data_IF_240213085320
#
_entry.id   IF_240213085320
#
_cell.length_a   1.000
_cell.length_b   1.000
_cell.length_c   1.000
_cell.angle_alpha   90.00
_cell.angle_beta   90.00
_cell.angle_gamma   90.00
#
_symmetry.space_group_name_H-M   'P 1'
#
loop_
_entity.id
_entity.type
_entity.pdbx_description
1 polymer ?
#
# COMPACT_ATOMS: atom_id res chain seq x y z
N UNK A 1 18.03 8.27 2.67
CA UNK A 1 16.76 7.29 2.70
C UNK A 1 15.73 8.18 3.14
N UNK A 2 14.71 7.88 2.13
CA UNK A 2 13.12 8.76 2.76
C UNK A 2 12.20 8.40 3.29
N UNK A 3 11.52 8.46 4.23
CA UNK A 3 10.57 7.71 4.81
C UNK A 3 9.38 8.10 4.00
N UNK A 4 8.61 7.00 4.00
CA UNK A 4 7.46 7.17 4.00
C UNK A 4 6.13 6.74 4.38
N UNK A 5 4.85 7.52 5.01
CA UNK A 5 3.74 7.05 5.81
C UNK A 5 2.34 6.15 4.75
N UNK A 6 2.53 4.91 5.55
CA UNK A 6 1.22 3.77 4.83
C UNK A 6 0.25 4.12 5.46
N UNK A 7 -0.80 4.59 4.93
CA UNK A 7 -2.46 4.80 5.75
C UNK A 7 -2.67 3.07 5.23
N UNK A 8 -2.92 2.45 6.70
CA UNK A 8 -3.62 1.18 6.13
C UNK A 8 -5.07 1.17 6.60
N UNK A 9 -6.52 1.02 5.81
CA UNK A 9 -7.23 1.25 5.57
C UNK A 9 -8.49 0.04 5.52
N UNK A 10 -8.70 -0.95 6.53
CA UNK A 10 -9.35 -2.71 5.78
C UNK A 10 -8.47 -3.28 5.43
N UNK A 11 -7.20 -3.17 4.88
CA UNK A 11 -6.50 -3.77 4.32
C UNK A 11 -5.54 -5.69 5.15
N UNK A 12 -5.88 -4.76 6.48
CA UNK A 12 -5.56 -5.81 7.95
C UNK A 12 -6.32 -5.48 8.83
N UNK A 13 -7.28 -6.87 9.21
CA UNK A 13 -8.07 -7.33 9.52
C UNK A 13 -8.62 -6.64 11.44
N UNK A 14 -9.19 -5.49 11.18
CA UNK A 14 -9.47 -5.16 12.21
C UNK A 14 -9.28 -3.46 12.74
N UNK A 15 -8.03 -3.35 11.93
CA UNK A 15 -6.83 -1.95 12.22
C UNK A 15 -7.21 -0.88 11.21
N UNK A 16 -7.40 -0.06 11.53
CA UNK A 16 -6.81 1.46 10.98
C UNK A 16 -5.82 2.09 11.49
N UNK A 17 -4.32 1.94 10.88
CA UNK A 17 -2.85 2.34 11.46
C UNK A 17 -2.19 2.71 10.18
N UNK A 18 -1.69 3.54 10.85
CA UNK A 18 -0.28 4.01 10.05
C UNK A 18 0.75 3.85 10.38
N UNK A 19 1.80 3.42 9.35
CA UNK A 19 3.31 2.36 9.39
C UNK A 19 4.49 3.38 8.41
N UNK A 20 5.36 3.35 9.28
CA UNK A 20 6.71 3.90 8.42
C UNK A 20 7.33 3.19 7.45
N UNK A 21 7.44 3.35 6.80
CA UNK A 21 8.80 2.81 5.93
C UNK A 21 9.55 3.72 5.32
N UNK A 22 10.83 2.84 5.35
CA UNK A 22 12.47 3.41 5.04
C UNK A 22 12.38 3.58 3.48
N UNK A 23 12.56 4.37 3.15
CA UNK A 23 12.49 3.97 1.03
C UNK A 23 13.88 4.67 0.76
N UNK A 24 14.52 4.06 -0.08
CA UNK A 24 16.14 4.43 -1.21
C UNK A 24 15.35 5.32 -2.04
N UNK A 25 16.82 5.94 -2.27
CA UNK A 25 16.33 6.91 -3.65
C UNK A 25 15.69 5.79 -5.23
N UNK A 26 15.40 4.82 -5.29
CA UNK A 26 14.37 4.30 -6.25
C UNK A 26 14.32 3.25 -5.23
N UNK A 27 12.23 3.79 -5.48
CA UNK A 27 11.48 2.65 -4.63
C UNK A 27 10.27 2.77 -5.19
N UNK A 28 9.37 1.66 -5.49
CA UNK A 28 8.22 1.62 -6.67
C UNK A 28 7.32 1.15 -5.96
N UNK A 29 5.96 1.33 -6.66
CA UNK A 29 5.27 1.10 -5.21
C UNK A 29 5.14 -0.73 -5.61
N UNK A 30 5.32 -1.59 -6.33
CA UNK A 30 5.77 -3.05 -6.48
C UNK A 30 6.43 -3.42 -5.30
N UNK A 31 8.24 -2.35 -4.90
CA UNK A 31 8.63 -3.07 -3.84
C UNK A 31 7.68 -2.51 -2.56
N UNK A 32 6.93 -1.98 -2.07
CA UNK A 32 6.20 -1.73 -0.99
C UNK A 32 5.36 -2.59 -0.92
N UNK A 33 4.66 -2.96 -2.00
CA UNK A 33 3.66 -4.17 -1.91
C UNK A 33 4.32 -5.27 -1.48
N UNK A 34 5.25 -5.73 -2.09
CA UNK A 34 6.11 -6.87 -1.52
C UNK A 34 6.45 -6.64 -0.42
N UNK A 35 6.87 -5.87 0.56
CA UNK A 35 7.48 -5.48 1.63
C UNK A 35 6.48 -5.86 2.93
N UNK A 36 4.95 -5.03 2.45
CA UNK A 36 4.06 -5.05 3.02
C UNK A 36 3.22 -6.54 3.06
N UNK A 37 3.60 -7.33 2.03
CA UNK A 37 2.81 -9.02 1.98
C UNK A 37 3.90 -9.30 2.50
N UNK A 38 4.82 -9.13 2.49
CA UNK A 38 6.28 -9.97 3.57
C UNK A 38 6.26 -9.89 5.07
N UNK A 39 5.97 -8.81 5.64
CA UNK A 39 5.62 -8.28 6.59
C UNK A 39 3.71 -8.67 7.35
N UNK A 40 2.69 -8.95 6.44
CA UNK A 40 1.33 -8.54 6.67
C UNK A 40 0.75 -9.62 6.29
N UNK A 41 1.34 -10.30 5.01
CA UNK A 41 1.06 -11.68 4.52
C UNK A 41 -0.14 -12.24 5.32
N UNK A 42 0.07 -12.52 6.44
CA UNK A 42 -0.59 -13.68 6.89
C UNK A 42 -2.35 -12.81 7.69
N UNK A 43 -2.21 -11.86 7.46
CA UNK A 43 -3.09 -11.01 8.28
C UNK A 43 -3.53 -10.23 7.46
N UNK A 44 -3.47 -10.11 5.68
CA UNK A 44 -4.11 -9.50 4.46
C UNK A 44 -5.16 -10.93 4.11
N UNK A 45 -6.32 -10.41 4.30
CA UNK A 45 -7.18 -11.40 3.55
C UNK A 45 -6.78 -11.69 1.59
N UNK A 46 -7.23 -13.46 1.81
CA UNK A 46 -6.80 -13.29 0.66
C UNK A 46 -7.47 -12.69 -1.08
N UNK A 47 -8.74 -12.03 -0.58
CA UNK A 47 -9.42 -11.10 -1.34
C UNK A 47 -9.24 -9.64 -2.17
N UNK A 48 -7.93 -9.36 -1.23
CA UNK A 48 -6.70 -8.28 -1.04
C UNK A 48 -5.86 -8.58 -2.15
N UNK A 49 -5.51 -10.13 -2.26
CA UNK A 49 -4.08 -10.14 -3.04
C UNK A 49 -4.19 -10.41 -4.48
N UNK A 50 -3.52 -9.91 -5.18
CA UNK A 50 -3.45 -10.31 -6.39
C UNK A 50 -2.82 -12.01 -6.77
N UNK A 51 -3.28 -12.34 -8.10
CA UNK A 51 -2.90 -13.73 -8.18
C UNK A 51 -1.61 -13.87 -8.47
N UNK A 52 -0.29 -12.51 -8.15
CA UNK A 52 1.20 -12.84 -8.28
C UNK A 52 1.12 -12.70 -6.97
N UNK A 53 0.30 -12.39 -5.50
CA UNK A 53 0.77 -12.74 -4.51
C UNK A 53 0.87 -11.15 -3.68
N UNK A 54 1.05 -10.00 -4.62
CA UNK A 54 0.77 -8.49 -4.02
C UNK A 54 -0.58 -8.52 -3.92
N UNK A 55 -0.64 -7.07 -3.78
CA UNK A 55 -1.94 -6.49 -3.24
C UNK A 55 -2.49 -5.75 -4.66
N UNK A 56 -4.30 -5.77 -4.52
CA UNK A 56 -4.88 -5.43 -5.06
C UNK A 56 -4.20 -4.14 -5.08
N UNK A 57 -3.84 -3.45 -6.38
CA UNK A 57 -3.08 -1.70 -6.80
C UNK A 57 -4.30 -0.98 -7.38
N UNK A 58 -5.93 -1.32 -7.19
CA UNK A 58 -6.76 -0.47 -7.51
C UNK A 58 -7.12 0.26 -6.23
N UNK A 59 -6.50 -0.37 -4.88
CA UNK A 59 -6.48 0.42 -3.72
C UNK A 59 -5.93 1.63 -3.36
N UNK A 60 -5.00 2.05 -3.66
CA UNK A 60 -3.89 2.58 -3.65
C UNK A 60 -3.78 4.06 -3.74
N UNK A 61 -3.75 4.83 -2.80
CA UNK A 61 -3.62 6.13 -3.52
C UNK A 61 -2.56 7.30 -2.59
N UNK A 62 -1.91 8.41 -3.55
CA UNK A 62 -1.30 9.18 -3.15
C UNK A 62 -1.90 9.99 -1.36
N UNK A 63 -1.26 10.40 -0.68
CA UNK A 63 -1.02 11.05 0.99
C UNK A 63 -1.61 12.10 0.61
N UNK A 64 -1.75 12.87 -0.88
CA UNK A 64 -1.70 14.34 -1.09
C UNK A 64 -2.75 15.28 -1.26
N UNK A 65 -3.07 16.46 -1.57
CA UNK A 65 -4.02 17.23 -1.73
C UNK A 65 -5.14 16.33 -3.49
N UNK A 66 -4.21 15.78 -4.17
CA UNK A 66 -4.29 15.28 -5.54
C UNK A 66 -5.80 14.11 -4.87
N UNK A 67 -4.87 13.26 -4.41
CA UNK A 67 -5.94 11.78 -3.61
C UNK A 67 -5.50 11.05 -5.18
N UNK A 68 -4.10 11.31 -5.70
CA UNK A 68 -4.21 10.46 -6.96
C UNK A 68 -4.16 8.78 -7.09
N UNK A 69 -5.10 8.30 -7.51
CA UNK A 69 -4.54 6.78 -7.45
C UNK A 69 -3.56 6.21 -8.43
N UNK A 70 -2.66 5.43 -7.50
CA UNK A 70 -1.51 4.55 -8.02
C UNK A 70 -2.08 3.16 -8.62
N UNK A 71 -1.89 3.10 -10.02
CA UNK A 71 -2.01 1.85 -10.71
C UNK A 71 -1.00 1.27 -11.71
N UNK A 72 -0.17 1.30 -11.54
CA UNK A 72 1.08 1.10 -12.03
C UNK A 72 2.36 0.67 -10.79
N UNK A 73 2.76 -0.37 -11.00
CA UNK A 73 3.56 -1.24 -9.68
C UNK A 73 5.27 -0.71 -10.04
N UNK A 74 5.38 0.04 -11.47
CA UNK A 74 6.64 0.51 -11.68
C UNK A 74 6.17 2.05 -10.93
N UNK A 75 5.83 2.48 -10.71
CA UNK A 75 5.68 4.04 -10.51
C UNK A 75 6.48 4.53 -9.00
N UNK A 76 7.57 4.97 -9.26
CA UNK A 76 8.28 5.20 -8.62
C UNK A 76 7.71 6.47 -6.87
N UNK A 77 7.65 5.91 -5.87
CA UNK A 77 7.13 6.51 -4.95
C UNK A 77 8.47 6.83 -3.55
N UNK A 78 9.39 7.12 -4.29
CA UNK A 78 10.88 7.29 -3.38
C UNK A 78 10.22 9.28 -2.73
N UNK A 79 9.87 9.80 -3.63
CA UNK A 79 9.50 11.19 -3.72
C UNK A 79 8.14 11.34 -2.67
N UNK A 80 7.50 10.62 -2.07
CA UNK A 80 6.28 10.58 -1.80
C UNK A 80 6.57 10.55 -0.08
N UNK A 81 5.75 11.68 0.75
CA UNK A 81 5.81 11.40 1.81
C UNK A 81 4.74 10.43 2.72
N UNK A 82 3.56 10.60 2.04
CA UNK A 82 2.40 9.49 2.39
C UNK A 82 1.70 9.15 1.53
N UNK A 83 1.43 7.76 1.54
CA UNK A 83 0.33 6.51 0.44
C UNK A 83 -0.70 5.94 1.66
N UNK A 84 -2.00 5.66 0.96
CA UNK A 84 -2.87 5.51 0.79
C UNK A 84 -3.63 3.73 0.65
N UNK A 85 -3.67 3.05 1.73
CA UNK A 85 -4.14 1.61 1.07
C UNK A 85 -5.48 1.31 1.65
N UNK A 86 -6.20 1.77 0.86
CA UNK A 86 -8.11 1.70 1.20
C UNK A 86 -8.68 0.73 0.38
N UNK A 87 -8.93 -0.02 1.18
CA UNK A 87 -9.85 -1.34 0.61
C UNK A 87 -11.33 -0.78 1.11
N UNK A 88 -12.35 -0.91 0.09
CA UNK A 88 -13.61 -1.03 0.60
C UNK A 88 -14.07 -2.14 1.29
N UNK A 89 -14.65 -1.71 2.54
CA UNK A 89 -15.47 -2.91 2.99
C UNK A 89 -16.06 -3.36 2.33
N UNK A 90 -16.08 -4.77 1.84
CA UNK A 90 -17.16 -5.62 1.23
C UNK A 90 -18.29 -6.30 2.01
N UNK A 91 -19.20 -5.51 1.84
CA UNK A 91 -20.37 -5.44 2.24
C UNK A 91 -21.06 -5.96 1.41
N UNK A 92 -21.67 -7.14 1.22
CA UNK A 92 -22.87 -7.27 -0.12
C UNK A 92 -22.81 -9.31 0.20
#
# INVERSE_FOLDING_TARGET
MSKIKVHFYGLIKGDFFVQEFEVDSLYTLGDLEKDIVRIYGNDINEDYKSNEGLLNHKLVRVGDVSGKRLDDLNTDISGLSEIWFVVPFAGG
#
